data_IF_299561466050
#
_entry.id   IF_299561466050
#
_cell.length_a   1.000
_cell.length_b   1.000
_cell.length_c   1.000
_cell.angle_alpha   90.00
_cell.angle_beta   90.00
_cell.angle_gamma   90.00
#
_symmetry.space_group_name_H-M   'P 1'
#
loop_
_entity.id
_entity.type
_entity.pdbx_description
1 polymer ?
#
# COMPACT_ATOMS: atom_id res chain seq x y z
N UNK A 1 -22.63 -7.73 -7.12
CA UNK A 1 -22.88 -6.28 -7.26
C UNK A 1 -21.51 -6.25 -6.24
N UNK A 2 -20.56 -6.67 -6.49
CA UNK A 2 -19.54 -6.36 -5.90
C UNK A 2 -18.15 -5.57 -6.79
N UNK A 3 -18.43 -4.76 -7.78
CA UNK A 3 -17.63 -4.33 -8.50
C UNK A 3 -17.05 -2.60 -7.67
N UNK A 4 -17.51 -2.00 -6.75
CA UNK A 4 -16.70 -0.66 -6.15
C UNK A 4 -16.28 -0.69 -5.16
N UNK A 5 -15.88 -1.89 -4.38
CA UNK A 5 -15.06 -2.11 -3.54
C UNK A 5 -13.70 -1.81 -3.81
N UNK A 6 -12.91 -3.18 -4.82
CA UNK A 6 -11.74 -2.84 -5.66
C UNK A 6 -11.63 -1.57 -6.56
N UNK A 7 -10.60 -0.84 -6.29
CA UNK A 7 -10.45 0.43 -7.12
C UNK A 7 -9.93 -0.56 -8.18
N UNK A 8 -9.37 0.68 -9.02
CA UNK A 8 -8.13 0.88 -10.39
C UNK A 8 -7.29 1.63 -10.71
N UNK A 9 -6.72 1.98 -9.42
CA UNK A 9 -5.62 2.88 -9.96
C UNK A 9 -4.94 2.75 -11.04
N UNK A 10 -4.85 2.35 -11.75
CA UNK A 10 -3.60 2.13 -13.60
C UNK A 10 -5.23 2.10 -14.26
N UNK A 11 -6.15 2.41 -14.45
CA UNK A 11 -7.07 1.93 -15.35
C UNK A 11 -7.08 2.89 -16.58
N UNK A 12 -5.96 3.87 -16.62
CA UNK A 12 -5.55 4.41 -17.46
C UNK A 12 -3.51 4.51 -17.72
N UNK A 13 -3.10 3.89 -18.79
CA UNK A 13 -1.73 3.79 -19.03
C UNK A 13 -1.25 5.01 -18.53
N UNK A 14 -1.92 6.15 -18.91
CA UNK A 14 -1.28 7.48 -18.46
C UNK A 14 -1.37 8.25 -17.11
N UNK A 15 -2.04 7.55 -16.51
CA UNK A 15 -2.71 8.12 -15.04
C UNK A 15 -1.59 8.11 -13.95
N UNK A 16 -1.59 9.20 -13.39
CA UNK A 16 -0.82 8.92 -12.16
C UNK A 16 -1.00 9.20 -10.97
N UNK A 17 -1.11 8.02 -10.01
CA UNK A 17 -1.54 8.06 -8.95
C UNK A 17 -1.12 9.18 -8.04
N UNK A 18 -2.15 9.64 -7.53
CA UNK A 18 -1.64 10.68 -6.41
C UNK A 18 -2.22 9.92 -4.44
N UNK A 19 -1.30 10.51 -4.08
CA UNK A 19 -0.66 9.95 -2.54
C UNK A 19 -1.21 11.35 -1.54
N UNK A 20 -2.54 11.68 -0.88
CA UNK A 20 -2.62 13.21 -0.92
C UNK A 20 -1.85 13.44 0.56
N UNK A 21 -1.32 13.87 0.74
CA UNK A 21 0.14 14.77 1.59
C UNK A 21 -0.20 14.34 2.81
N UNK A 22 -1.36 14.42 3.87
CA UNK A 22 -1.39 14.14 4.92
C UNK A 22 -1.59 12.26 5.07
N UNK A 23 -2.23 11.42 4.39
CA UNK A 23 -1.76 10.33 4.43
C UNK A 23 -0.78 9.48 4.29
N UNK A 24 0.31 10.14 3.71
CA UNK A 24 1.78 10.08 3.41
C UNK A 24 2.40 10.64 4.71
N UNK A 25 2.26 11.51 4.85
CA UNK A 25 3.11 11.34 6.60
C UNK A 25 2.32 11.08 7.78
N UNK A 26 1.32 9.95 7.94
CA UNK A 26 0.59 9.01 8.45
C UNK A 26 1.19 8.22 8.54
N UNK A 27 1.30 7.37 7.24
CA UNK A 27 1.78 6.21 6.66
C UNK A 27 3.28 6.23 7.23
N UNK A 28 4.19 7.64 6.79
CA UNK A 28 5.78 7.60 7.56
C UNK A 28 5.80 7.61 8.93
N UNK A 29 4.27 8.30 10.18
CA UNK A 29 4.55 8.34 11.14
C UNK A 29 4.54 7.06 11.65
N UNK A 30 3.56 5.97 10.89
CA UNK A 30 3.34 4.96 11.99
C UNK A 30 4.24 3.89 11.24
N UNK A 31 4.77 3.94 10.28
CA UNK A 31 6.07 2.90 9.97
C UNK A 31 7.22 2.89 10.59
N UNK A 32 7.20 4.07 11.16
CA UNK A 32 8.95 4.95 12.00
C UNK A 32 8.13 3.92 13.47
N UNK A 33 7.34 4.19 13.79
CA UNK A 33 6.67 3.85 15.18
C UNK A 33 6.81 2.45 15.34
N UNK A 34 6.82 1.84 14.23
CA UNK A 34 7.00 0.13 13.96
C UNK A 34 7.80 -0.04 14.33
N UNK A 35 9.21 0.26 13.75
CA UNK A 35 10.37 0.02 13.73
C UNK A 35 10.88 -0.91 15.34
N UNK A 36 11.33 -1.80 14.82
CA UNK A 36 11.98 -2.78 13.44
C UNK A 36 11.44 -3.81 13.17
N UNK A 37 10.08 -3.47 13.42
CA UNK A 37 9.34 -4.26 12.25
C UNK A 37 8.66 -3.77 11.45
N UNK A 38 8.47 -4.72 10.15
CA UNK A 38 7.58 -4.04 9.21
C UNK A 38 6.12 -3.54 9.26
N UNK A 39 6.01 -2.24 9.01
CA UNK A 39 5.04 -1.60 9.07
C UNK A 39 3.84 -2.11 8.06
N UNK A 40 2.36 -2.59 7.72
CA UNK A 40 1.80 -2.27 6.72
C UNK A 40 -0.06 -1.96 6.75
N UNK A 41 -0.13 -1.77 5.49
CA UNK A 41 -1.58 -1.18 5.25
C UNK A 41 -2.75 -1.41 4.10
N UNK A 42 -3.74 -1.14 4.20
CA UNK A 42 -4.81 -1.06 3.02
C UNK A 42 -4.41 0.16 2.80
N UNK A 43 -4.92 0.73 1.48
CA UNK A 43 -4.57 2.44 0.61
C UNK A 43 -6.07 2.55 0.59
N UNK A 44 -7.00 3.33 0.92
CA UNK A 44 -8.27 3.89 0.33
C UNK A 44 -8.12 4.89 -0.45
N UNK A 45 -9.14 5.25 -1.30
CA UNK A 45 -9.41 5.88 -2.13
C UNK A 45 -10.43 5.69 -3.45
N UNK A 46 -10.15 6.83 -4.46
CA UNK A 46 -11.22 6.45 -5.43
C UNK A 46 -10.60 6.58 -6.89
N UNK A 47 -10.48 6.09 -8.00
CA UNK A 47 -9.52 6.27 -9.04
C UNK A 47 -8.43 6.07 -8.94
N UNK A 48 -8.00 7.50 -9.53
CA UNK A 48 -6.37 7.07 -9.09
C UNK A 48 -5.91 8.16 -7.84
N UNK A 49 -6.49 8.51 -6.91
CA UNK A 49 -6.05 9.02 -5.78
C UNK A 49 -6.15 8.32 -4.58
N UNK A 50 -4.91 7.87 -3.42
CA UNK A 50 -4.97 7.44 -2.21
C UNK A 50 -5.00 8.60 -1.21
N UNK A 51 -6.29 8.51 -0.55
CA UNK A 51 -6.39 9.47 0.39
C UNK A 51 -6.77 8.81 1.66
N UNK A 52 -6.54 7.55 1.89
CA UNK A 52 -6.58 7.20 3.46
C UNK A 52 -6.11 6.08 3.89
N UNK A 53 -5.62 5.81 4.64
CA UNK A 53 -5.10 4.23 4.86
C UNK A 53 -5.71 3.04 6.16
N UNK A 54 -5.73 1.75 6.28
CA UNK A 54 -6.36 1.63 7.70
C UNK A 54 -4.72 -0.01 7.67
N UNK A 55 -4.39 0.76 8.94
CA UNK A 55 -3.06 -0.21 9.22
C UNK A 55 -3.53 -1.58 9.78
N UNK A 56 -2.84 -2.20 9.39
CA UNK A 56 -2.75 -3.92 9.19
C UNK A 56 -2.02 -4.51 10.34
N UNK A 57 -1.83 -5.02 10.99
CA UNK A 57 -1.31 -5.71 11.72
C UNK A 57 -0.74 -6.99 11.60
N UNK A 58 0.85 -7.53 11.25
CA UNK A 58 1.51 -8.44 10.49
C UNK A 58 0.62 -9.87 11.47
N UNK A 59 0.60 -10.98 10.78
CA UNK A 59 0.02 -12.40 11.48
C UNK A 59 1.30 -12.89 12.01
N UNK A 60 2.97 -12.46 11.60
CA UNK A 60 3.90 -12.86 11.93
C UNK A 60 4.67 -12.23 12.41
N UNK A 61 5.44 -12.86 13.19
CA UNK A 61 6.85 -12.23 13.78
C UNK A 61 7.99 -11.86 13.49
N UNK A 62 8.12 -11.79 11.36
CA UNK A 62 9.06 -11.69 10.95
C UNK A 62 9.65 -10.20 10.86
N UNK A 63 10.90 -10.40 10.29
CA UNK A 63 11.28 -8.66 10.08
C UNK A 63 11.31 -8.36 8.66
N UNK A 64 11.23 -9.22 7.51
CA UNK A 64 11.36 -9.51 6.55
C UNK A 64 9.96 -9.52 5.41
N UNK A 65 8.94 -10.01 5.83
CA UNK A 65 7.51 -10.29 5.55
C UNK A 65 6.58 -10.38 6.74
N UNK A 66 5.10 -9.24 5.82
CA UNK A 66 4.05 -9.08 6.26
C UNK A 66 3.13 -9.80 5.77
N UNK A 67 2.41 -10.55 6.70
CA UNK A 67 1.09 -11.79 6.35
C UNK A 67 -0.39 -10.77 7.34
N UNK A 68 -1.11 -11.03 6.74
CA UNK A 68 -2.73 -11.07 7.23
C UNK A 68 -3.20 -12.03 7.14
N UNK A 69 -3.84 -12.46 8.56
CA UNK A 69 -4.80 -13.54 8.90
C UNK A 69 -6.18 -13.12 8.18
N UNK A 70 -7.04 -14.00 7.66
CA UNK A 70 -8.04 -13.89 6.95
C UNK A 70 -8.72 -12.85 7.56
N UNK A 71 -9.46 -13.39 8.65
CA UNK A 71 -9.80 -12.57 9.71
C UNK A 71 -10.41 -10.86 9.56
N UNK A 72 -8.74 -10.45 9.93
CA UNK A 72 -8.51 -9.26 9.62
C UNK A 72 -8.77 -7.82 8.79
N UNK A 73 -8.45 -9.27 7.43
CA UNK A 73 -8.00 -8.33 6.01
C UNK A 73 -9.50 -8.78 5.77
N UNK A 74 -10.35 -9.44 5.69
CA UNK A 74 -11.77 -9.46 5.48
C UNK A 74 -12.89 -8.59 6.29
N UNK A 75 -12.38 -8.12 7.95
CA UNK A 75 -12.70 -7.27 8.35
C UNK A 75 -12.26 -5.87 7.92
N UNK A 76 -10.75 -5.22 7.69
CA UNK A 76 -10.88 -4.14 6.82
C UNK A 76 -11.54 -3.86 5.56
N UNK A 77 -11.70 -5.06 4.51
CA UNK A 77 -12.49 -4.82 3.40
C UNK A 77 -13.73 -4.75 3.67
N UNK A 78 -14.39 -5.07 5.24
CA UNK A 78 -15.80 -4.55 5.60
C UNK A 78 -15.44 -2.93 5.74
N UNK A 79 -14.66 -2.71 6.55
CA UNK A 79 -14.69 -1.52 7.00
C UNK A 79 -14.21 -0.02 5.60
N UNK A 80 -13.58 -0.82 4.90
CA UNK A 80 -13.48 0.20 3.77
C UNK A 80 -14.55 0.20 3.05
N UNK A 81 -15.77 -0.99 2.57
CA UNK A 81 -17.18 -0.68 2.17
C UNK A 81 -17.60 -0.25 3.05
N UNK A 82 -18.38 -0.37 3.97
CA UNK A 82 -19.14 0.70 5.12
C UNK A 82 -18.53 1.99 4.89
N UNK A 83 -17.26 2.61 4.37
CA UNK A 83 -17.03 3.95 4.70
C UNK A 83 -17.14 4.67 3.07
N UNK A 84 -17.79 3.62 2.10
CA UNK A 84 -18.00 4.15 0.45
C UNK A 84 -16.84 4.35 -0.05
N UNK A 85 -15.47 3.90 0.41
CA UNK A 85 -13.90 4.06 -0.26
C UNK A 85 -13.77 2.96 -0.86
N UNK A 86 -12.40 2.95 -2.02
CA UNK A 86 -12.39 1.79 -2.61
C UNK A 86 -11.02 1.66 -1.96
N UNK A 87 -10.74 0.13 -2.06
CA UNK A 87 -9.56 -0.47 -1.55
C UNK A 87 -8.41 -0.51 -2.65
N UNK A 88 -7.57 0.51 -2.77
CA UNK A 88 -6.76 1.16 -4.05
C UNK A 88 -5.26 0.26 -4.00
N UNK A 89 -4.55 -0.08 -3.04
CA UNK A 89 -3.37 -0.41 -2.83
C UNK A 89 -3.36 -1.22 -1.88
N UNK A 90 -2.27 -1.30 -1.33
CA UNK A 90 -1.51 -1.58 -0.04
C UNK A 90 -0.19 -1.07 0.25
N UNK A 91 0.18 -0.99 1.42
CA UNK A 91 1.95 -0.36 1.77
C UNK A 91 2.33 -1.29 2.27
N UNK A 92 3.40 -1.59 2.71
CA UNK A 92 4.98 -2.02 3.65
C UNK A 92 5.66 -1.00 3.78
N UNK A 93 6.17 -1.39 4.98
CA UNK A 93 7.90 -0.61 5.26
C UNK A 93 8.65 -1.88 4.94
N UNK A 94 9.95 -1.23 4.64
CA UNK A 94 11.03 -1.90 4.51
C UNK A 94 12.08 -1.42 5.48
N UNK A 95 12.18 -1.40 7.12
CA UNK A 95 12.43 -1.36 8.52
C UNK A 95 14.34 -0.90 7.94
N UNK A 96 14.94 -1.87 7.50
CA UNK A 96 16.34 -1.84 7.20
C UNK A 96 16.82 -2.16 5.50
N UNK A 97 16.62 -2.25 5.04
CA UNK A 97 16.58 -2.79 3.30
C UNK A 97 15.98 -1.38 1.98
N UNK A 98 16.40 -1.38 1.40
CA UNK A 98 15.79 -0.57 -0.30
C UNK A 98 14.53 -1.41 -0.51
N UNK A 99 13.22 -0.11 -0.65
CA UNK A 99 12.27 -0.09 -1.24
C UNK A 99 11.71 -0.92 -2.45
N UNK A 100 12.55 -2.03 -2.48
CA UNK A 100 12.47 -2.49 -3.84
C UNK A 100 11.81 -4.23 -3.70
N UNK A 101 10.61 -4.72 -3.88
CA UNK A 101 10.10 -5.79 -4.16
C UNK A 101 10.84 -7.19 -4.07
N UNK A 102 10.78 -7.46 -2.62
CA UNK A 102 11.16 -9.37 -2.34
C UNK A 102 10.85 -10.32 -3.40
N UNK A 103 11.11 -11.51 -3.25
CA UNK A 103 10.50 -12.31 -3.33
C UNK A 103 9.55 -13.03 -3.43
N UNK A 104 9.68 -12.80 -1.80
CA UNK A 104 8.05 -13.32 -0.93
C UNK A 104 6.82 -11.98 -1.36
N UNK A 105 7.20 -10.81 -1.37
CA UNK A 105 6.20 -9.78 -1.68
C UNK A 105 5.71 -10.39 -3.65
N UNK A 106 6.44 -10.90 -4.35
CA UNK A 106 6.26 -11.34 -5.78
C UNK A 106 5.27 -12.42 -5.53
N UNK A 107 5.57 -13.17 -4.51
CA UNK A 107 4.84 -15.13 -4.52
C UNK A 107 3.34 -14.80 -3.67
N UNK A 108 3.62 -13.69 -2.72
CA UNK A 108 2.22 -13.19 -2.18
C UNK A 108 1.51 -12.39 -2.83
N UNK A 109 1.85 -11.72 -3.67
CA UNK A 109 0.46 -10.65 -4.62
C UNK A 109 -0.50 -11.26 -5.28
N UNK A 110 -1.68 -11.01 -4.97
CA UNK A 110 -2.76 -11.70 -5.11
C UNK A 110 -4.06 -10.50 -5.93
N UNK A 111 -3.04 -9.24 -5.71
CA UNK A 111 -3.92 -8.24 -6.29
C UNK A 111 -3.43 -7.06 -7.51
N UNK A 112 -3.17 -8.01 -8.90
CA UNK A 112 -2.49 -7.34 -9.46
C UNK A 112 -3.13 -5.83 -10.27
N UNK A 113 -3.84 -5.49 -9.95
CA UNK A 113 -4.93 -4.01 -10.51
C UNK A 113 -4.74 -3.44 -9.74
N UNK A 114 -4.45 -3.43 -8.33
CA UNK A 114 -3.58 -2.59 -7.30
C UNK A 114 -2.54 -1.69 -7.15
N UNK A 115 -2.41 -0.93 -6.41
CA UNK A 115 -1.03 -0.11 -6.13
C UNK A 115 -0.43 -0.87 -5.12
N UNK A 116 0.97 -1.02 -5.39
CA UNK A 116 1.71 -1.51 -4.19
C UNK A 116 3.07 -1.12 -4.24
N UNK A 117 3.01 -0.37 -2.67
CA UNK A 117 3.56 0.42 -2.22
C UNK A 117 4.79 0.22 -0.97
N UNK A 118 5.74 0.36 -1.32
CA UNK A 118 7.07 0.26 -0.36
C UNK A 118 7.24 1.23 0.15
N UNK A 119 7.85 1.43 1.40
CA UNK A 119 8.66 2.68 2.57
C UNK A 119 9.82 1.84 2.68
N UNK A 120 10.81 2.63 1.85
CA UNK A 120 12.01 2.29 2.52
C UNK A 120 12.13 3.20 3.90
N UNK A 121 12.86 2.83 4.89
CA UNK A 121 13.41 3.69 5.88
C UNK A 121 14.96 3.15 6.43
N UNK A 122 15.56 2.45 5.45
CA UNK A 122 17.26 2.31 5.91
C UNK A 122 18.08 3.31 5.74
N UNK A 123 17.80 4.68 4.69
CA UNK A 123 18.56 5.46 4.20
C UNK A 123 18.52 6.79 5.78
N UNK A 124 19.04 8.04 5.31
CA UNK A 124 19.03 9.01 5.88
C UNK A 124 17.28 10.02 5.84
N UNK A 125 17.04 9.76 4.64
CA UNK A 125 15.65 9.75 4.51
C UNK A 125 14.64 9.14 3.61
N UNK A 126 13.30 8.90 4.11
CA UNK A 126 12.64 7.62 3.92
C UNK A 126 12.35 8.49 2.50
N UNK A 127 12.30 6.83 1.67
CA UNK A 127 12.10 6.84 0.38
C UNK A 127 10.89 5.35 0.00
N UNK A 128 9.59 6.46 -0.63
CA UNK A 128 8.71 5.69 -1.05
C UNK A 128 8.37 5.30 -2.56
N UNK A 129 8.30 4.06 -2.78
CA UNK A 129 8.39 4.20 -4.23
C UNK A 129 6.93 3.09 -4.39
N UNK A 130 6.61 3.28 -5.42
CA UNK A 130 4.94 2.59 -6.09
C UNK A 130 5.55 1.69 -7.11
N UNK A 131 4.90 0.56 -6.86
CA UNK A 131 5.24 -0.41 -8.17
C UNK A 131 3.73 -0.92 -8.52
N UNK A 132 3.74 -1.30 -10.03
CA UNK A 132 2.14 -1.97 -10.45
C UNK A 132 2.57 -3.59 -10.73
N UNK A 133 1.60 -4.07 -10.82
CA UNK A 133 1.80 -5.58 -11.25
C UNK A 133 1.65 -5.63 -12.64
N UNK A 134 2.54 -5.81 -13.73
CA UNK A 134 2.53 -6.21 -15.04
C UNK A 134 3.08 -7.04 -15.44
N UNK A 135 2.75 -8.55 -16.22
CA UNK A 135 3.29 -9.51 -16.80
C UNK A 135 4.36 -10.38 -15.95
N UNK A 136 3.47 -10.54 -14.78
CA UNK A 136 4.22 -11.75 -14.22
C UNK A 136 5.19 -10.44 -12.81
N UNK A 137 5.50 -9.24 -12.91
CA UNK A 137 6.54 -8.37 -12.22
C UNK A 137 5.74 -7.17 -11.65
N UNK A 138 6.68 -6.77 -10.49
CA UNK A 138 6.46 -5.17 -10.09
C UNK A 138 7.02 -4.62 -11.33
N UNK A 139 6.43 -3.19 -11.27
CA UNK A 139 7.31 -2.19 -12.24
C UNK A 139 7.18 -0.92 -11.91
N UNK A 140 7.82 -0.36 -11.46
CA UNK A 140 8.48 1.15 -10.64
C UNK A 140 7.17 2.11 -11.48
N UNK A 141 6.00 2.79 -10.70
CA UNK A 141 5.53 3.77 -11.58
C UNK A 141 5.82 5.23 -11.02
N UNK A 142 5.77 6.43 -11.26
CA UNK A 142 5.68 7.60 -10.83
C UNK A 142 4.35 8.04 -10.01
N UNK A 143 4.37 8.63 -9.07
CA UNK A 143 3.54 9.03 -8.23
C UNK A 143 3.65 10.42 -7.95
N UNK A 144 2.41 11.25 -7.69
CA UNK A 144 2.62 12.20 -6.87
C UNK A 144 1.89 12.75 -6.06
N UNK A 145 2.38 13.80 -5.04
CA UNK A 145 2.03 14.24 -3.74
C UNK A 145 0.46 14.83 -4.01
N UNK A 146 -0.14 15.09 -3.18
CA UNK A 146 -1.77 15.86 -3.66
C UNK A 146 -1.73 16.41 -2.11
N UNK A 147 -2.30 17.81 -2.17
CA UNK A 147 -3.02 18.98 -0.91
C UNK A 147 -4.61 18.41 -1.36
N UNK A 148 -5.23 17.61 -0.91
CA UNK A 148 -6.33 17.68 -0.73
C UNK A 148 -7.33 18.69 0.48
N UNK A 149 -8.09 19.45 0.05
CA UNK A 149 -8.89 20.00 0.89
C UNK A 149 -10.01 19.33 1.27
#
# INVERSE_FOLDING_TARGET
MYDDLMGHPFASRNAVLSLARHTAKRLLAEAQEALPYEYSALLTGRGSMVTGHLPMRSAGHGRHAFSWDAPSFFQALASVRKAGVQWVGVLHSHPTTPPVPSEADQSGWHYPQLAYWILGLAGSLPDLRLYQWSDGRFVERPYALADIT
#
